data_IF_829054778268
#
_entry.id   IF_829054778268
#
_cell.length_a   1.000
_cell.length_b   1.000
_cell.length_c   1.000
_cell.angle_alpha   90.00
_cell.angle_beta   90.00
_cell.angle_gamma   90.00
#
_symmetry.space_group_name_H-M   'P 1'
#
loop_
_entity.id
_entity.type
_entity.pdbx_description
1 polymer ?
#
# COMPACT_ATOMS: atom_id res chain seq x y z
N UNK A 1 -13.26 -24.45 -20.84
CA UNK A 1 -14.48 -24.98 -22.01
C UNK A 1 -15.80 -23.98 -21.42
N UNK A 2 -16.35 -23.54 -22.29
CA UNK A 2 -16.98 -22.52 -23.07
C UNK A 2 -18.44 -22.95 -22.68
N UNK A 3 -19.71 -21.99 -22.34
CA UNK A 3 -20.59 -22.25 -22.34
C UNK A 3 -20.87 -22.28 -23.33
N UNK A 4 -22.32 -22.81 -24.33
CA UNK A 4 -22.63 -22.55 -25.73
C UNK A 4 -23.82 -21.29 -25.52
N UNK A 5 -23.42 -20.57 -26.50
CA UNK A 5 -25.08 -19.43 -26.09
C UNK A 5 -26.21 -19.68 -25.68
N UNK A 6 -26.74 -21.20 -26.25
CA UNK A 6 -27.84 -21.65 -25.66
C UNK A 6 -27.95 -22.07 -24.00
N UNK A 7 -26.98 -22.24 -23.24
CA UNK A 7 -27.15 -22.49 -22.36
C UNK A 7 -26.58 -21.19 -21.49
N UNK A 8 -26.20 -20.17 -21.74
CA UNK A 8 -26.11 -18.74 -21.23
C UNK A 8 -27.37 -18.46 -21.10
N UNK A 9 -28.01 -18.72 -22.25
CA UNK A 9 -29.31 -18.30 -22.24
C UNK A 9 -30.03 -18.60 -21.27
N UNK A 10 -30.05 -19.54 -21.26
CA UNK A 10 -30.83 -20.65 -20.12
C UNK A 10 -30.71 -20.29 -18.53
N UNK A 11 -29.26 -19.64 -18.07
CA UNK A 11 -28.83 -19.09 -16.68
C UNK A 11 -29.53 -17.92 -16.69
N UNK A 12 -29.19 -17.20 -17.59
CA UNK A 12 -29.93 -15.41 -17.28
C UNK A 12 -31.38 -15.83 -16.93
N UNK A 13 -32.05 -16.89 -17.99
CA UNK A 13 -33.66 -17.08 -17.50
C UNK A 13 -34.03 -17.44 -16.23
N UNK A 14 -32.84 -17.79 -15.49
CA UNK A 14 -33.22 -18.37 -14.53
C UNK A 14 -32.73 -17.21 -12.98
N UNK A 15 -32.41 -16.16 -13.60
CA UNK A 15 -31.66 -14.94 -12.59
C UNK A 15 -30.09 -15.38 -12.18
N UNK A 16 -29.72 -15.85 -13.49
CA UNK A 16 -28.23 -16.26 -12.56
C UNK A 16 -27.60 -15.30 -13.11
N UNK A 17 -26.94 -14.28 -12.86
CA UNK A 17 -25.75 -13.55 -13.87
C UNK A 17 -24.50 -14.22 -14.36
N UNK A 18 -24.47 -14.89 -15.47
CA UNK A 18 -23.30 -15.18 -16.10
C UNK A 18 -22.57 -14.30 -17.24
N UNK A 19 -21.57 -13.96 -16.42
CA UNK A 19 -20.40 -12.68 -17.13
C UNK A 19 -19.33 -13.42 -17.91
N UNK A 20 -19.38 -13.11 -19.25
CA UNK A 20 -18.84 -13.62 -20.13
C UNK A 20 -16.97 -12.60 -20.26
N UNK A 21 -16.43 -13.36 -20.08
CA UNK A 21 -15.14 -12.55 -20.12
C UNK A 21 -14.50 -13.08 -21.46
N UNK A 22 -14.83 -11.86 -22.26
CA UNK A 22 -14.35 -11.37 -23.71
C UNK A 22 -13.40 -10.49 -23.26
N UNK A 23 -12.15 -10.81 -22.61
CA UNK A 23 -10.80 -10.92 -23.47
C UNK A 23 -9.59 -11.86 -23.12
N UNK A 24 -9.20 -12.36 -23.76
CA UNK A 24 -8.16 -13.02 -24.37
C UNK A 24 -6.57 -12.26 -24.82
N UNK A 25 -6.46 -11.42 -24.10
CA UNK A 25 -4.95 -10.70 -25.09
C UNK A 25 -3.86 -11.53 -23.85
N UNK A 26 -3.14 -12.60 -24.47
CA UNK A 26 -2.03 -13.16 -23.94
C UNK A 26 -0.65 -12.34 -23.96
N UNK A 27 0.27 -12.40 -23.38
CA UNK A 27 1.14 -11.95 -23.13
C UNK A 27 1.97 -10.81 -24.05
N UNK A 28 2.09 -9.93 -23.92
CA UNK A 28 3.25 -9.41 -24.79
C UNK A 28 3.64 -8.81 -22.74
N UNK A 29 5.13 -9.75 -22.46
CA UNK A 29 5.97 -9.22 -21.40
C UNK A 29 7.07 -8.26 -22.67
N UNK A 30 6.55 -6.57 -22.98
CA UNK A 30 7.22 -5.68 -22.84
C UNK A 30 7.40 -5.22 -21.41
N UNK A 31 8.62 -5.22 -21.11
CA UNK A 31 9.20 -4.50 -19.69
C UNK A 31 9.40 -3.17 -20.96
N UNK A 32 7.89 -2.73 -20.57
CA UNK A 32 7.60 -1.07 -20.42
C UNK A 32 7.60 -0.71 -19.08
N UNK A 33 9.05 -0.35 -18.95
CA UNK A 33 9.59 0.69 -17.57
C UNK A 33 8.39 1.37 -17.20
N UNK A 34 7.24 0.94 -16.85
CA UNK A 34 5.54 1.87 -16.72
C UNK A 34 6.67 2.75 -15.23
N UNK A 35 6.47 4.37 -16.02
CA UNK A 35 7.21 5.48 -15.32
C UNK A 35 6.33 5.93 -14.55
N UNK A 36 5.96 4.99 -13.68
CA UNK A 36 4.44 5.25 -12.95
C UNK A 36 5.00 6.02 -11.70
N UNK A 37 4.34 7.10 -11.18
CA UNK A 37 4.96 8.13 -10.14
C UNK A 37 4.16 7.82 -9.22
N UNK A 38 4.81 7.40 -7.95
CA UNK A 38 3.80 7.42 -6.82
C UNK A 38 4.13 8.29 -5.61
N UNK A 39 2.81 8.36 -4.77
CA UNK A 39 3.07 10.11 -3.75
C UNK A 39 3.53 8.84 -2.64
N UNK A 40 4.84 9.89 -2.34
CA UNK A 40 5.21 9.36 -0.92
C UNK A 40 5.14 10.79 -0.30
N UNK A 41 5.53 10.22 1.43
CA UNK A 41 5.83 11.09 2.15
C UNK A 41 6.77 10.75 3.33
N UNK A 42 8.12 11.75 2.80
CA UNK A 42 9.03 11.26 3.97
C UNK A 42 9.01 12.11 5.37
N UNK A 43 9.36 11.58 6.53
CA UNK A 43 9.14 11.56 7.67
C UNK A 43 10.40 11.34 8.81
N UNK A 44 10.40 12.29 9.61
CA UNK A 44 11.99 12.00 10.79
C UNK A 44 11.00 11.86 12.05
N UNK A 45 11.66 10.82 12.72
CA UNK A 45 11.22 10.95 14.03
C UNK A 45 12.29 11.74 15.05
N UNK A 46 10.87 12.60 15.54
CA UNK A 46 11.38 13.94 16.32
C UNK A 46 12.52 13.35 17.57
N UNK A 47 12.53 12.53 17.89
CA UNK A 47 13.75 11.86 19.42
C UNK A 47 14.71 11.18 18.71
N UNK A 48 14.67 10.27 17.64
CA UNK A 48 16.03 9.92 17.37
C UNK A 48 16.28 9.83 15.66
N UNK A 49 15.95 11.06 15.44
CA UNK A 49 16.12 11.35 14.12
C UNK A 49 16.10 10.47 12.82
N UNK A 50 15.57 8.95 12.76
CA UNK A 50 14.93 7.90 12.08
C UNK A 50 14.18 8.21 10.94
N UNK A 51 14.68 8.44 9.95
CA UNK A 51 13.96 8.13 8.24
C UNK A 51 12.58 7.32 8.33
N UNK A 52 11.91 7.68 7.65
CA UNK A 52 10.73 7.13 7.98
C UNK A 52 9.72 7.21 6.69
N UNK A 53 9.32 6.40 5.52
CA UNK A 53 8.87 6.60 3.98
C UNK A 53 7.26 5.89 4.62
N UNK A 54 6.26 6.89 4.15
CA UNK A 54 4.99 6.29 3.64
C UNK A 54 5.05 6.82 2.13
N UNK A 55 4.36 5.38 1.61
CA UNK A 55 3.99 4.73 0.72
C UNK A 55 2.63 5.03 0.46
N UNK A 56 2.42 6.05 -0.83
CA UNK A 56 0.58 6.33 -0.17
C UNK A 56 0.10 5.78 -1.95
N UNK A 57 0.52 4.96 -2.48
CA UNK A 57 0.08 4.86 -4.15
C UNK A 57 0.44 5.64 -4.70
N UNK A 58 0.01 5.08 -6.11
CA UNK A 58 0.06 6.00 -7.50
C UNK A 58 -1.20 6.83 -7.79
N UNK A 59 -2.51 7.08 -6.88
CA UNK A 59 -3.58 7.88 -6.80
C UNK A 59 -3.01 9.14 -5.75
N UNK A 60 -3.41 10.15 -6.09
CA UNK A 60 -3.89 11.36 -5.30
C UNK A 60 -4.96 11.48 -4.23
N UNK A 61 -3.91 11.46 -2.67
CA UNK A 61 -4.71 11.07 -1.69
C UNK A 61 -6.02 12.69 -1.15
N UNK A 62 -7.08 12.01 -1.22
CA UNK A 62 -8.01 12.77 -1.10
C UNK A 62 -7.47 13.58 0.52
N UNK A 63 -7.97 15.16 0.62
CA UNK A 63 -7.83 15.94 1.47
C UNK A 63 -8.31 15.65 3.34
N UNK A 64 -8.87 14.41 2.64
CA UNK A 64 -9.51 13.98 4.00
C UNK A 64 -8.46 13.03 4.55
N UNK A 65 -8.03 12.24 3.49
CA UNK A 65 -6.91 11.71 3.66
C UNK A 65 -5.70 11.97 4.17
N UNK A 66 -5.30 12.94 3.16
CA UNK A 66 -4.17 13.76 4.05
C UNK A 66 -3.94 14.36 5.49
N UNK A 67 -5.48 14.82 5.62
CA UNK A 67 -5.89 15.10 7.47
C UNK A 67 -5.38 14.16 8.61
N UNK A 68 -6.14 12.73 7.91
CA UNK A 68 -5.93 10.89 8.54
C UNK A 68 -4.55 11.56 8.53
N UNK A 69 -3.72 11.30 7.40
CA UNK A 69 -2.10 10.99 7.64
C UNK A 69 -1.31 11.86 8.46
N UNK A 70 -1.64 13.00 8.48
CA UNK A 70 -0.89 14.16 9.40
C UNK A 70 -1.40 14.23 10.23
N UNK A 71 -2.20 13.50 11.09
CA UNK A 71 -2.68 13.48 12.32
C UNK A 71 -2.04 12.17 13.34
N UNK A 72 -2.02 10.87 12.16
CA UNK A 72 -1.57 9.74 12.51
C UNK A 72 0.13 10.04 12.55
N UNK A 73 1.04 10.82 11.91
CA UNK A 73 2.17 11.13 11.69
C UNK A 73 2.64 11.84 13.01
N UNK A 74 1.76 12.84 13.11
CA UNK A 74 1.86 13.33 14.18
C UNK A 74 2.03 12.96 15.43
N UNK A 75 1.00 12.09 15.52
CA UNK A 75 0.47 11.04 16.72
C UNK A 75 1.77 10.14 17.24
N UNK A 76 2.37 9.88 16.38
CA UNK A 76 3.69 9.08 16.39
C UNK A 76 4.68 9.73 16.25
N UNK A 77 4.79 11.01 17.04
CA UNK A 77 5.95 11.97 17.22
C UNK A 77 6.92 11.93 16.00
N UNK A 78 6.09 12.21 14.90
CA UNK A 78 7.32 11.93 13.26
C UNK A 78 7.19 13.69 13.20
N UNK A 79 8.14 14.01 12.34
CA UNK A 79 7.97 15.30 11.81
C UNK A 79 7.85 15.11 10.06
N UNK A 80 7.39 15.60 9.13
CA UNK A 80 6.82 15.81 7.64
C UNK A 80 8.13 16.39 7.37
N UNK A 81 9.19 15.78 6.38
CA UNK A 81 10.00 16.38 6.04
C UNK A 81 9.81 17.26 4.53
N UNK A 82 9.19 15.87 4.00
CA UNK A 82 8.70 16.19 2.74
C UNK A 82 7.57 15.58 1.94
N UNK A 83 6.75 16.06 1.19
CA UNK A 83 5.78 14.98 0.07
C UNK A 83 6.18 14.94 -0.97
N UNK A 84 6.82 14.00 -1.66
CA UNK A 84 7.22 13.80 -3.05
C UNK A 84 6.56 12.87 -4.18
N UNK A 85 6.87 12.71 -5.25
CA UNK A 85 6.63 11.73 -6.25
C UNK A 85 7.92 11.17 -6.70
N UNK A 86 7.63 10.04 -7.07
CA UNK A 86 8.72 9.15 -6.76
C UNK A 86 8.41 8.17 -8.13
N UNK A 87 9.11 7.40 -8.70
CA UNK A 87 9.22 6.57 -9.27
C UNK A 87 9.82 5.11 -8.68
N UNK A 88 9.44 3.87 -9.48
CA UNK A 88 9.76 3.00 -8.54
C UNK A 88 11.53 2.89 -8.48
N UNK A 89 12.15 3.11 -9.40
CA UNK A 89 13.33 3.28 -9.36
C UNK A 89 13.94 4.01 -8.18
N UNK A 90 13.16 5.12 -8.03
CA UNK A 90 14.10 5.87 -7.21
C UNK A 90 13.18 5.89 -5.75
N UNK A 91 12.34 4.71 -5.63
CA UNK A 91 12.22 4.46 -4.24
C UNK A 91 12.91 3.20 -3.84
N UNK A 92 13.53 2.55 -4.60
CA UNK A 92 14.51 1.22 -4.59
C UNK A 92 15.47 1.73 -3.90
N UNK A 93 15.86 2.83 -4.55
CA UNK A 93 17.63 3.90 -4.24
C UNK A 93 17.37 4.41 -2.75
N UNK A 94 16.27 5.09 -2.41
CA UNK A 94 15.91 5.90 -1.43
C UNK A 94 15.84 5.15 0.12
N UNK A 95 15.72 3.65 -0.08
CA UNK A 95 16.21 3.09 1.50
C UNK A 95 16.41 3.33 2.14
N UNK A 96 14.76 3.98 3.27
CA UNK A 96 14.43 4.29 4.11
C UNK A 96 14.34 3.39 5.63
N UNK A 97 14.83 3.71 6.59
CA UNK A 97 14.96 2.99 7.64
C UNK A 97 13.85 2.23 8.29
N UNK A 98 12.66 2.81 7.75
CA UNK A 98 11.40 2.64 8.49
C UNK A 98 10.67 2.86 6.63
N UNK A 99 10.06 2.18 6.53
CA UNK A 99 8.99 1.86 5.27
C UNK A 99 7.63 1.73 5.72
N UNK A 100 6.74 2.26 5.00
CA UNK A 100 5.25 2.20 5.39
C UNK A 100 4.33 1.81 4.13
N UNK A 101 3.59 0.87 3.96
CA UNK A 101 2.85 0.34 2.98
C UNK A 101 1.59 1.04 3.59
N UNK A 102 0.58 1.72 2.82
CA UNK A 102 -0.99 1.67 3.00
C UNK A 102 -1.75 0.70 2.12
N UNK A 103 -1.83 -0.10 2.92
CA UNK A 103 -2.83 -1.54 2.13
C UNK A 103 -1.91 -2.22 1.09
N UNK A 104 -1.93 -3.42 1.45
CA UNK A 104 -1.62 -4.77 0.85
C UNK A 104 -1.33 -4.19 -1.21
N UNK A 105 -2.32 -4.38 -1.58
CA UNK A 105 -2.12 -3.69 -3.01
C UNK A 105 -1.24 -2.73 -3.79
N UNK A 106 -1.07 -1.54 -2.41
CA UNK A 106 0.45 -0.83 -2.25
C UNK A 106 1.45 -1.53 -2.63
N UNK A 107 1.73 -2.53 -1.71
CA UNK A 107 2.86 -3.41 -1.63
C UNK A 107 3.63 -4.42 -2.69
N UNK A 108 2.17 -4.85 -3.09
CA UNK A 108 2.29 -5.39 -4.64
C UNK A 108 3.39 -5.18 -5.82
N UNK A 109 3.42 -3.54 -6.04
CA UNK A 109 3.70 -3.06 -6.97
C UNK A 109 5.38 -3.56 -6.77
N UNK A 110 5.80 -3.66 -5.84
CA UNK A 110 7.52 -3.77 -5.17
C UNK A 110 7.94 -4.94 -5.12
N UNK A 111 6.72 -6.35 -4.91
CA UNK A 111 7.52 -6.93 -4.24
C UNK A 111 6.84 -8.55 -5.22
N UNK A 112 7.38 -9.18 -6.19
CA UNK A 112 7.14 -10.41 -7.18
C UNK A 112 7.13 -11.28 -5.85
N UNK A 113 7.50 -11.79 -5.14
CA UNK A 113 6.77 -12.52 -3.92
C UNK A 113 5.92 -12.40 -3.03
N UNK A 114 5.07 -11.38 -3.04
CA UNK A 114 4.39 -10.48 -1.68
C UNK A 114 3.66 -11.41 -1.61
N UNK A 115 3.28 -13.24 -1.81
CA UNK A 115 1.80 -13.86 -1.67
C UNK A 115 1.54 -14.08 0.39
N UNK A 116 2.54 -14.13 1.22
CA UNK A 116 2.44 -14.09 2.34
C UNK A 116 2.06 -12.59 3.25
N UNK A 117 2.08 -11.45 2.47
CA UNK A 117 1.93 -10.06 3.15
C UNK A 117 0.65 -9.90 3.16
N UNK A 118 0.51 -9.56 4.48
CA UNK A 118 -0.93 -9.15 4.79
C UNK A 118 -1.21 -8.13 6.02
N UNK A 119 -2.56 -7.10 5.98
CA UNK A 119 -2.04 -5.89 6.71
C UNK A 119 -1.66 -6.27 8.18
N UNK A 120 -1.14 -5.19 8.55
CA UNK A 120 -0.65 -5.34 10.43
C UNK A 120 0.97 -6.41 10.55
N UNK A 121 1.24 -7.27 8.89
CA UNK A 121 2.58 -7.37 8.79
C UNK A 121 3.81 -6.57 9.39
N UNK A 122 4.95 -7.03 9.90
CA UNK A 122 5.98 -6.54 10.47
C UNK A 122 7.14 -7.28 10.08
N UNK A 123 8.38 -6.76 8.95
CA UNK A 123 9.27 -7.33 9.31
C UNK A 123 10.91 -6.46 8.62
N UNK A 124 11.81 -7.13 8.03
CA UNK A 124 13.14 -6.89 7.20
C UNK A 124 12.25 -6.93 5.78
N UNK A 125 12.91 -6.07 4.53
CA UNK A 125 12.57 -6.15 3.27
C UNK A 125 14.31 -5.27 2.69
N UNK A 126 14.77 -6.12 1.54
CA UNK A 126 15.78 -4.83 0.59
C UNK A 126 15.08 -3.70 0.84
N UNK A 127 13.95 -2.91 0.71
CA UNK A 127 13.95 -1.74 0.31
C UNK A 127 14.43 -0.83 1.48
N UNK A 128 13.97 -1.49 3.07
CA UNK A 128 14.11 -0.88 4.49
C UNK A 128 14.37 -1.92 5.59
N UNK A 129 14.91 -1.44 5.86
CA UNK A 129 15.79 -2.13 7.70
C UNK A 129 14.09 -3.08 8.04
N UNK A 130 13.42 -2.09 8.17
CA UNK A 130 11.97 -2.25 8.93
C UNK A 130 10.87 -1.93 7.81
N UNK A 131 9.72 -2.80 7.48
CA UNK A 131 8.84 -2.88 6.85
C UNK A 131 7.36 -2.80 7.66
N UNK A 132 6.65 -2.35 7.47
CA UNK A 132 4.94 -2.21 7.81
C UNK A 132 3.76 -2.38 6.35
N UNK A 133 3.33 -3.23 6.44
CA UNK A 133 1.96 -2.96 5.72
C UNK A 133 0.78 -3.13 6.40
N UNK A 134 -0.51 -1.93 5.96
CA UNK A 134 -1.37 -1.37 7.07
C UNK A 134 -2.19 -0.96 6.24
N UNK A 135 -3.47 -0.75 6.52
CA UNK A 135 -4.74 -0.86 6.15
C UNK A 135 -4.51 0.94 5.08
N UNK A 136 -4.91 0.95 4.03
CA UNK A 136 -5.43 1.95 2.96
C UNK A 136 -6.42 3.36 3.93
N UNK A 137 -5.66 4.54 3.91
CA UNK A 137 -6.09 5.60 4.18
C UNK A 137 -7.76 5.89 4.18
N UNK A 138 -8.57 5.21 3.02
CA UNK A 138 -9.90 4.91 2.98
C UNK A 138 -10.61 4.06 3.85
N UNK A 139 -10.30 3.49 4.08
CA UNK A 139 -10.44 1.81 4.86
C UNK A 139 -10.29 2.58 6.62
N UNK A 140 -9.14 3.67 6.76
CA UNK A 140 -8.75 4.02 7.96
C UNK A 140 -10.17 5.23 8.46
N UNK A 141 -9.81 6.20 7.65
CA UNK A 141 -11.81 7.25 7.56
C UNK A 141 -13.07 6.23 7.80
N UNK A 142 -13.29 5.54 6.93
CA UNK A 142 -14.65 4.47 7.54
C UNK A 142 -14.84 3.40 8.26
N UNK A 143 -13.46 3.22 8.89
CA UNK A 143 -13.75 2.18 9.75
C UNK A 143 -12.89 2.75 11.26
N UNK A 144 -13.44 2.39 12.26
CA UNK A 144 -12.70 3.28 13.42
C UNK A 144 -11.61 1.78 14.31
N UNK A 145 -12.50 0.75 13.28
CA UNK A 145 -11.34 -0.42 13.78
C UNK A 145 -10.01 -0.29 13.34
N UNK A 146 -9.82 0.12 11.90
CA UNK A 146 -8.60 -0.22 11.32
C UNK A 146 -7.91 1.01 12.01
N UNK A 147 -8.29 2.20 12.52
CA UNK A 147 -7.53 3.34 12.92
C UNK A 147 -6.57 2.34 14.23
N UNK A 148 -7.42 1.53 15.13
CA UNK A 148 -6.95 1.57 16.56
C UNK A 148 -6.21 0.06 16.41
N UNK A 149 -6.03 -0.97 14.89
CA UNK A 149 -4.92 -1.72 14.53
C UNK A 149 -3.71 -0.51 14.12
N UNK A 150 -3.81 -0.08 13.15
CA UNK A 150 -2.69 0.76 12.54
C UNK A 150 -2.03 1.56 13.95
N UNK A 151 -2.79 1.75 14.94
CA UNK A 151 -1.42 2.86 15.69
C UNK A 151 -1.32 1.69 16.70
N UNK A 152 -1.62 0.75 17.14
CA UNK A 152 -1.13 -0.54 17.56
C UNK A 152 0.08 -0.71 16.92
N UNK A 153 -0.13 -0.85 15.92
CA UNK A 153 1.27 -1.70 15.16
C UNK A 153 2.40 -0.73 15.15
N UNK A 154 1.91 0.77 14.46
CA UNK A 154 2.87 1.64 14.60
C UNK A 154 3.41 2.22 15.69
N UNK A 155 2.67 1.84 16.73
CA UNK A 155 3.25 2.08 18.14
C UNK A 155 4.68 1.40 18.61
N UNK A 156 3.93 0.07 18.05
CA UNK A 156 5.14 -1.19 18.47
C UNK A 156 6.25 -1.16 17.35
N UNK A 157 6.05 -0.76 15.77
CA UNK A 157 6.98 -0.36 15.12
C UNK A 157 7.87 0.64 15.70
N UNK A 158 7.54 1.91 16.44
CA UNK A 158 8.54 2.91 16.91
C UNK A 158 9.00 2.29 18.19
N UNK A 159 8.61 1.43 18.96
CA UNK A 159 9.17 1.01 19.85
C UNK A 159 10.42 -0.25 19.52
N UNK A 160 10.06 -1.42 18.83
CA UNK A 160 11.04 -1.66 18.05
C UNK A 160 12.62 -1.06 17.31
N UNK A 161 11.62 -0.29 16.34
CA UNK A 161 13.06 1.03 15.74
C UNK A 161 14.19 1.84 16.62
N UNK A 162 13.34 2.15 17.83
CA UNK A 162 14.04 3.16 19.09
C UNK A 162 14.79 1.59 19.96
N UNK A 163 14.59 0.54 20.00
CA UNK A 163 15.37 -0.13 20.90
C UNK A 163 16.72 -1.12 19.83
N UNK A 164 16.40 -0.49 18.43
CA UNK A 164 17.80 -1.49 17.53
C UNK A 164 19.02 -0.61 18.15
#
# INVERSE_FOLDING_TARGET
>A
MSLSNDQVGVLQAMGIDVWRSNQSTESEYTSEINDSIYRVVHTRCEESGISWMWFLGDSEPTTAELKLLTKIIKAVKLQIIERQCMSLCELQDAQPHVFIALGVAAMQIFLEDSEDMHIGWRGQHDLANRLLVTHPLSDMLDQPVCKKIVWRDLQALQADTLAG
#
